data_IF_958502116000
#
_entry.id   IF_958502116000
#
_cell.length_a   1.000
_cell.length_b   1.000
_cell.length_c   1.000
_cell.angle_alpha   90.00
_cell.angle_beta   90.00
_cell.angle_gamma   90.00
#
_symmetry.space_group_name_H-M   'P 1'
#
loop_
_entity.id
_entity.type
_entity.pdbx_description
1 polymer ?
#
# COMPACT_ATOMS: atom_id res chain seq x y z
N UNK A 1 13.63 -26.34 3.15
CA UNK A 1 13.28 -25.29 3.47
C UNK A 1 11.99 -24.99 2.49
N UNK A 2 10.61 -24.66 2.52
CA UNK A 2 9.92 -24.36 1.73
C UNK A 2 9.51 -22.69 1.27
N UNK A 3 9.98 -22.56 0.04
CA UNK A 3 9.63 -20.72 -0.14
C UNK A 3 8.39 -20.28 0.41
N UNK A 4 8.43 -19.12 0.56
CA UNK A 4 7.28 -18.26 1.35
C UNK A 4 7.09 -16.78 0.67
N UNK A 5 5.71 -16.32 0.71
CA UNK A 5 5.32 -15.09 -0.10
C UNK A 5 5.11 -14.05 1.11
N UNK A 6 5.56 -13.35 1.44
CA UNK A 6 4.95 -12.16 2.63
C UNK A 6 4.89 -11.22 2.18
N UNK A 7 3.70 -10.55 2.48
CA UNK A 7 3.11 -9.37 2.22
C UNK A 7 3.33 -8.20 3.30
N UNK A 8 4.18 -7.29 3.34
CA UNK A 8 4.11 -5.99 4.31
C UNK A 8 3.35 -4.92 4.20
N UNK A 9 3.60 -4.78 4.93
CA UNK A 9 2.80 -3.33 5.25
C UNK A 9 4.12 -2.18 5.77
N UNK A 10 4.05 -0.60 5.09
CA UNK A 10 5.11 -0.04 5.65
C UNK A 10 5.18 -0.41 6.96
N UNK A 11 7.13 -0.44 7.49
CA UNK A 11 7.71 -0.37 8.26
C UNK A 11 7.72 -1.62 8.85
N UNK A 12 8.09 -2.68 7.89
CA UNK A 12 8.06 -4.46 7.94
C UNK A 12 7.06 -4.99 8.34
N UNK A 13 5.79 -4.56 8.63
CA UNK A 13 4.77 -5.10 9.40
C UNK A 13 4.06 -6.14 8.49
N UNK A 14 4.26 -7.37 9.00
CA UNK A 14 4.01 -8.47 8.13
C UNK A 14 1.99 -8.51 8.34
N UNK A 15 1.41 -8.71 6.89
CA UNK A 15 0.01 -8.33 6.60
C UNK A 15 -0.55 -9.73 6.42
N UNK A 16 0.26 -10.65 5.65
CA UNK A 16 0.24 -11.88 5.31
C UNK A 16 1.57 -12.93 5.14
N UNK A 17 1.29 -13.82 5.22
CA UNK A 17 1.87 -14.90 4.89
C UNK A 17 1.37 -16.13 4.29
N UNK A 18 1.92 -16.76 3.29
CA UNK A 18 1.39 -17.93 1.88
C UNK A 18 2.91 -18.76 2.05
N UNK A 19 2.28 -20.13 2.70
CA UNK A 19 2.95 -21.00 2.46
C UNK A 19 3.33 -21.45 0.62
N UNK A 20 4.12 -21.34 0.36
CA UNK A 20 4.43 -21.33 -1.19
C UNK A 20 4.76 -23.34 -1.34
N UNK A 21 4.24 -24.03 -0.37
CA UNK A 21 4.58 -25.52 -1.07
C UNK A 21 3.95 -25.69 -1.54
N UNK A 22 4.85 -26.12 -3.41
CA UNK A 22 3.98 -26.48 -4.18
C UNK A 22 3.22 -25.31 -5.04
N UNK A 23 2.68 -26.11 -6.41
CA UNK A 23 1.59 -25.00 -6.76
C UNK A 23 0.48 -24.23 -6.02
N UNK A 24 0.01 -25.10 -4.95
CA UNK A 24 -1.48 -24.19 -4.86
C UNK A 24 -1.07 -23.93 -3.43
N UNK A 25 0.56 -23.72 -2.72
CA UNK A 25 0.01 -22.95 -1.40
C UNK A 25 0.65 -21.48 -2.04
N UNK A 26 1.50 -20.46 -2.92
CA UNK A 26 1.61 -19.90 -3.46
C UNK A 26 0.22 -19.53 -3.99
N UNK A 27 0.17 -17.84 -3.72
CA UNK A 27 -0.89 -16.72 -4.08
C UNK A 27 -0.35 -16.79 -5.47
N UNK A 28 -1.90 -16.49 -5.97
CA UNK A 28 -1.90 -15.98 -6.86
C UNK A 28 -1.75 -14.59 -7.46
N UNK A 29 -1.97 -14.02 -8.54
CA UNK A 29 -1.97 -12.69 -8.79
C UNK A 29 -2.68 -11.90 -8.40
N UNK A 30 -4.29 -12.58 -8.41
CA UNK A 30 -4.86 -12.03 -7.67
C UNK A 30 -5.36 -11.41 -6.25
N UNK A 31 -5.30 -12.79 -5.52
CA UNK A 31 -4.68 -12.78 -4.03
C UNK A 31 -3.97 -11.61 -3.28
N UNK A 32 -2.68 -11.64 -4.35
CA UNK A 32 -1.39 -10.50 -4.33
C UNK A 32 -1.85 -9.23 -4.39
N UNK A 33 -3.22 -8.97 -5.26
CA UNK A 33 -3.91 -7.80 -5.64
C UNK A 33 -4.31 -7.56 -5.15
N UNK A 34 -5.73 -7.77 -4.21
CA UNK A 34 -6.10 -8.28 -2.77
C UNK A 34 -5.83 -7.48 -1.66
N UNK A 35 -5.08 -8.14 -1.19
CA UNK A 35 -4.06 -8.27 -0.15
C UNK A 35 -3.44 -6.52 -0.36
N UNK A 36 -2.52 -6.42 -1.63
CA UNK A 36 -1.71 -5.04 -1.68
C UNK A 36 -2.96 -4.20 -1.75
N UNK A 37 -4.02 -4.22 -1.90
CA UNK A 37 -4.80 -3.19 -2.01
C UNK A 37 -5.88 -2.85 -0.88
N UNK A 38 -5.86 -3.85 0.39
CA UNK A 38 -6.18 -3.89 1.43
C UNK A 38 -5.37 -3.17 2.36
N UNK A 39 -3.46 -4.16 2.00
CA UNK A 39 -2.86 -2.82 2.44
C UNK A 39 -2.47 -1.31 2.20
N UNK A 40 -2.90 -1.23 0.80
CA UNK A 40 -2.61 0.30 0.53
C UNK A 40 -4.13 1.24 1.06
N UNK A 41 -5.09 0.56 1.38
CA UNK A 41 -6.34 1.12 1.94
C UNK A 41 -6.41 1.34 3.27
N UNK A 42 -5.49 0.56 4.02
CA UNK A 42 -4.84 0.79 5.67
C UNK A 42 -4.32 1.97 5.51
N UNK A 43 -2.84 2.02 4.67
CA UNK A 43 -1.93 3.20 4.78
C UNK A 43 -2.00 4.54 4.04
N UNK A 44 -2.83 4.58 3.32
CA UNK A 44 -3.07 5.73 1.87
C UNK A 44 -4.10 6.34 2.80
N UNK A 45 -4.05 7.46 3.57
CA UNK A 45 -5.34 8.64 3.83
C UNK A 45 -6.16 8.89 3.08
N UNK A 46 -4.91 9.12 1.63
CA UNK A 46 -5.88 9.76 0.47
C UNK A 46 -6.47 8.44 -0.52
N UNK A 47 -6.92 6.97 0.28
CA UNK A 47 -7.01 6.05 -0.86
C UNK A 47 -8.71 6.60 -1.43
N UNK A 48 -9.19 7.01 -0.56
CA UNK A 48 -10.89 7.43 -1.47
C UNK A 48 -10.93 8.44 -1.41
N UNK A 49 -10.34 8.99 -2.63
CA UNK A 49 -9.95 10.52 -3.19
C UNK A 49 -11.89 11.00 -3.10
N UNK A 50 -12.81 10.55 -3.27
CA UNK A 50 -14.45 10.69 -2.86
C UNK A 50 -14.88 10.90 -1.90
N UNK A 51 -14.48 10.93 -0.80
CA UNK A 51 -14.27 10.82 0.45
C UNK A 51 -14.56 12.46 0.97
N UNK A 52 -16.00 13.31 1.43
CA UNK A 52 -16.12 14.58 1.82
C UNK A 52 -14.83 15.24 2.12
N UNK A 53 -13.63 14.75 3.19
CA UNK A 53 -12.47 15.29 3.86
C UNK A 53 -11.16 15.52 2.44
N UNK A 54 -11.79 14.76 1.37
CA UNK A 54 -10.77 15.16 0.63
C UNK A 54 -11.28 15.88 -1.04
N UNK A 55 -12.29 15.45 -0.83
CA UNK A 55 -12.94 16.88 -1.98
C UNK A 55 -12.59 18.00 -2.09
N UNK A 56 -12.70 18.57 -1.09
CA UNK A 56 -12.90 19.68 -0.56
C UNK A 56 -11.02 20.41 -0.90
N UNK A 57 -10.64 19.86 0.02
CA UNK A 57 -8.97 20.23 0.23
C UNK A 57 -8.42 20.00 -1.51
N UNK A 58 -8.83 18.98 -2.33
CA UNK A 58 -8.41 18.97 -4.07
C UNK A 58 -8.70 19.66 -4.21
N UNK A 59 -10.26 20.62 -4.27
CA UNK A 59 -10.58 21.73 -4.94
C UNK A 59 -10.20 23.49 -4.72
N UNK A 60 -9.28 22.93 -3.40
CA UNK A 60 -8.73 23.91 -2.79
C UNK A 60 -6.83 24.32 -3.32
N UNK A 61 -6.61 23.05 -4.75
CA UNK A 61 -5.35 23.07 -4.74
C UNK A 61 -4.51 22.72 -3.57
N UNK A 62 -4.71 22.18 -3.06
CA UNK A 62 -3.97 21.84 -1.79
C UNK A 62 -3.21 19.94 -1.46
N UNK A 63 -2.37 20.35 -2.36
CA UNK A 63 -1.83 18.97 -3.05
C UNK A 63 -0.72 18.29 -2.04
N UNK A 64 -0.52 18.79 -0.79
CA UNK A 64 0.26 18.31 0.37
C UNK A 64 -0.52 17.14 1.08
N UNK A 65 -1.51 17.35 1.19
CA UNK A 65 -2.89 16.05 1.50
C UNK A 65 -3.01 14.44 0.63
N UNK A 66 -2.43 14.93 -0.79
CA UNK A 66 -2.53 12.83 -1.00
C UNK A 66 -1.12 13.18 -2.10
N UNK A 67 -0.63 12.30 -2.18
CA UNK A 67 0.48 10.90 -2.54
C UNK A 67 0.61 11.41 -3.64
N UNK A 68 2.24 11.86 -3.54
CA UNK A 68 3.16 12.07 -3.25
C UNK A 68 3.55 12.93 -1.67
N UNK A 69 2.53 12.90 -1.02
CA UNK A 69 2.13 14.38 0.14
C UNK A 69 3.08 15.56 0.22
N UNK A 70 3.11 16.42 -1.07
CA UNK A 70 4.08 17.20 -1.04
C UNK A 70 5.43 17.50 -1.37
N UNK A 71 6.23 16.12 -1.32
CA UNK A 71 7.37 15.19 -1.85
C UNK A 71 7.46 14.92 -3.32
N UNK A 72 9.05 15.56 -4.08
CA UNK A 72 8.97 14.35 -4.98
C UNK A 72 8.69 13.07 -4.94
N UNK A 73 8.87 12.33 -5.92
CA UNK A 73 8.41 10.49 -5.91
C UNK A 73 9.72 9.99 -5.61
N UNK A 74 10.83 10.86 -5.91
CA UNK A 74 12.04 10.01 -5.41
C UNK A 74 12.51 10.43 -3.77
N UNK A 75 11.78 11.50 -3.14
CA UNK A 75 11.82 11.70 -2.15
C UNK A 75 10.69 10.92 -1.21
N UNK A 76 10.30 10.29 -2.24
CA UNK A 76 8.75 9.35 -1.15
C UNK A 76 9.55 7.74 -0.74
N UNK A 77 10.58 7.63 -1.91
CA UNK A 77 11.28 6.11 -1.64
C UNK A 77 12.32 6.21 -1.00
N UNK A 78 13.19 7.60 -0.26
CA UNK A 78 14.52 7.49 0.60
C UNK A 78 14.49 7.99 2.00
N UNK A 79 13.34 7.64 2.75
CA UNK A 79 13.59 7.81 4.01
C UNK A 79 13.10 6.92 5.10
N UNK A 80 14.29 5.94 5.07
CA UNK A 80 14.55 4.95 5.64
C UNK A 80 15.44 5.57 6.75
N UNK A 81 15.51 6.43 7.93
CA UNK A 81 16.62 6.18 9.16
C UNK A 81 16.24 4.81 9.75
#
# INVERSE_FOLDING_TARGET
MIPHVIVLEPNLIIHKIYNGYWFFGRPTTEELRQDLRAVTRKCRADWDITAPEFRAPWQQGRKELFYPYGKGYLQTLGNQD
#
